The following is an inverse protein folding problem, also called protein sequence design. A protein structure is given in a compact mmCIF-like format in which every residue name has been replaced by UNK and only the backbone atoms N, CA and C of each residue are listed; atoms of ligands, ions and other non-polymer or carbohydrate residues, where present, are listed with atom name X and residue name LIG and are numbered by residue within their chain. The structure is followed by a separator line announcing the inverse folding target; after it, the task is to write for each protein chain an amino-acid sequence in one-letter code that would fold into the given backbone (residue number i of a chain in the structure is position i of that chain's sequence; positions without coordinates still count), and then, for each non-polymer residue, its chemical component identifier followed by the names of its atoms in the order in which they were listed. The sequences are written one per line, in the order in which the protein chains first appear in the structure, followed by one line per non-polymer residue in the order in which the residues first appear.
data_IF_869804325803
#
_entry.id   IF_869804325803
#
_cell.length_a   1.000
_cell.length_b   1.000
_cell.length_c   1.000
_cell.angle_alpha   90.00
_cell.angle_beta   90.00
_cell.angle_gamma   90.00
#
_symmetry.space_group_name_H-M   'P 1'
#
loop_
_entity.id
_entity.type
_entity.pdbx_description
1 polymer ?
#
# COMPACT_ATOMS: atom_id res chain seq x y z
N UNK A 1 -6.97 -13.98 -8.88
CA UNK A 1 -6.08 -13.60 -10.15
C UNK A 1 -6.22 -13.35 -11.57
N UNK A 2 -7.42 -14.92 -11.89
CA UNK A 2 -7.70 -15.36 -13.26
C UNK A 2 -8.93 -14.66 -13.62
N UNK A 3 -9.39 -13.67 -12.81
CA UNK A 3 -10.33 -12.32 -12.78
C UNK A 3 -9.59 -10.70 -13.00
N UNK A 4 -8.32 -10.55 -13.49
CA UNK A 4 -7.89 -9.35 -13.53
C UNK A 4 -7.83 -9.28 -15.04
N UNK A 5 -8.70 -8.69 -16.55
CA UNK A 5 -8.65 -8.19 -17.63
C UNK A 5 -7.86 -7.70 -18.35
N UNK A 6 -7.13 -7.05 -17.28
CA UNK A 6 -6.29 -5.80 -18.07
C UNK A 6 -4.94 -5.79 -16.67
N UNK A 7 -3.61 -5.11 -17.49
CA UNK A 7 -2.46 -4.96 -16.49
C UNK A 7 -2.73 -4.20 -15.12
N UNK A 8 -3.51 -2.81 -15.16
CA UNK A 8 -3.42 -2.12 -14.12
C UNK A 8 -4.30 -2.67 -13.00
N UNK A 9 -5.77 -3.20 -13.41
CA UNK A 9 -6.71 -4.39 -12.63
C UNK A 9 -5.69 -5.35 -11.67
N UNK A 10 -4.45 -6.20 -12.65
CA UNK A 10 -3.49 -7.17 -11.89
C UNK A 10 -2.62 -6.44 -10.86
N UNK A 11 -2.10 -5.47 -10.99
CA UNK A 11 -0.95 -4.68 -10.31
C UNK A 11 -1.91 -4.48 -8.76
N UNK A 12 -3.76 -3.71 -9.13
CA UNK A 12 -4.34 -2.68 -8.14
C UNK A 12 -4.49 -4.51 -7.12
N UNK A 13 -4.77 -5.49 -8.00
CA UNK A 13 -5.35 -6.31 -7.46
C UNK A 13 -3.89 -6.92 -6.41
N UNK A 14 -3.07 -7.24 -7.14
CA UNK A 14 -1.86 -7.92 -6.28
C UNK A 14 -1.52 -7.23 -4.77
N UNK A 15 -1.56 -6.16 -4.78
CA UNK A 15 -1.68 -4.84 -3.67
C UNK A 15 -2.04 -5.24 -2.64
N UNK A 16 -3.38 -5.31 -2.55
CA UNK A 16 -4.97 -5.67 -1.84
C UNK A 16 -5.10 -7.40 -1.68
N UNK A 17 -4.43 -8.16 -2.19
CA UNK A 17 -4.31 -9.41 -1.91
C UNK A 17 -3.08 -10.07 -0.98
N UNK A 18 -2.28 -9.43 -1.23
CA UNK A 18 -0.89 -9.51 -1.18
C UNK A 18 -1.11 -9.14 1.18
N UNK A 19 -1.61 -7.80 0.58
CA UNK A 19 -2.16 -7.23 1.85
C UNK A 19 -3.28 -7.97 3.43
N UNK A 20 -4.09 -8.57 2.40
CA UNK A 20 -5.06 -9.51 2.65
C UNK A 20 -4.51 -10.65 3.58
N UNK A 21 -3.88 -11.53 2.88
CA UNK A 21 -2.99 -12.72 2.67
C UNK A 21 -2.36 -12.67 3.95
N UNK A 22 -1.44 -11.89 3.92
CA UNK A 22 -0.42 -11.45 5.04
C UNK A 22 -1.00 -11.41 6.63
N UNK A 23 -2.70 -10.18 6.16
CA UNK A 23 -3.33 -10.32 7.70
C UNK A 23 -4.22 -11.67 8.14
N UNK A 24 -3.96 -12.42 7.28
CA UNK A 24 -4.97 -14.02 7.35
C UNK A 24 -3.51 -14.50 7.87
N UNK A 25 -2.47 -14.34 7.94
CA UNK A 25 -1.28 -15.09 8.17
C UNK A 25 -1.07 -15.87 7.41
N UNK A 26 -1.24 -15.77 5.94
CA UNK A 26 -0.82 -16.35 4.67
C UNK A 26 0.63 -16.19 4.04
N UNK A 27 1.24 -15.90 4.69
CA UNK A 27 2.82 -15.10 4.46
C UNK A 27 2.59 -16.09 3.05
N UNK A 28 3.20 -17.48 2.60
CA UNK A 28 3.72 -18.23 1.98
C UNK A 28 2.51 -17.90 0.28
N UNK A 29 1.49 -17.51 0.59
CA UNK A 29 0.49 -17.63 -0.67
C UNK A 29 0.68 -15.87 -0.97
N UNK A 30 0.97 -14.82 0.08
CA UNK A 30 0.97 -13.54 -0.17
C UNK A 30 2.58 -13.38 -1.15
N UNK A 31 3.64 -13.72 -0.96
CA UNK A 31 4.80 -14.28 -1.37
C UNK A 31 4.58 -14.31 -2.99
N UNK A 32 3.52 -15.51 -2.73
CA UNK A 32 3.30 -15.90 -4.79
C UNK A 32 2.35 -15.30 -5.45
N UNK A 33 1.62 -14.12 -4.74
CA UNK A 33 0.93 -13.42 -5.04
C UNK A 33 1.31 -12.53 -6.00
N UNK A 34 2.94 -12.09 -5.82
CA UNK A 34 3.69 -10.73 -6.02
C UNK A 34 4.09 -11.48 -7.77
N UNK A 35 4.36 -12.70 -7.51
CA UNK A 35 4.58 -12.80 -9.04
C UNK A 35 3.75 -12.96 -9.83
N UNK A 36 2.55 -12.00 -10.37
CA UNK A 36 1.59 -12.07 -10.93
C UNK A 36 1.96 -10.63 -11.60
N UNK A 37 2.79 -9.89 -10.75
CA UNK A 37 3.38 -8.23 -11.49
C UNK A 37 5.34 -9.11 -11.55
N UNK A 38 5.41 -9.31 -12.47
CA UNK A 38 6.77 -9.57 -13.36
C UNK A 38 7.71 -8.03 -13.74
N UNK A 39 8.87 -8.26 -13.38
CA UNK A 39 9.75 -7.08 -13.79
C UNK A 39 9.42 -6.16 -15.18
N UNK A 40 8.90 -6.51 -15.67
CA UNK A 40 9.13 -5.76 -17.28
C UNK A 40 7.40 -5.65 -16.97
N UNK A 41 6.44 -5.60 -16.44
CA UNK A 41 4.69 -5.16 -16.01
C UNK A 41 4.97 -3.62 -16.07
N UNK A 42 4.50 -3.27 -16.92
CA UNK A 42 4.09 -1.51 -17.10
C UNK A 42 2.43 -1.58 -16.69
N UNK A 43 2.08 -0.15 -16.65
CA UNK A 43 0.61 0.36 -16.51
C UNK A 43 0.11 1.11 -17.68
N UNK A 44 -1.09 1.17 -17.67
CA UNK A 44 -1.33 2.06 -18.42
C UNK A 44 -2.18 3.31 -18.25
N UNK A 45 -3.11 3.12 -17.23
CA UNK A 45 -3.37 4.53 -16.12
C UNK A 45 -2.46 5.13 -15.27
N UNK A 46 -2.41 6.57 -14.93
CA UNK A 46 -1.02 7.36 -14.67
C UNK A 46 -1.30 6.99 -13.10
N UNK A 47 -2.93 6.51 -12.06
CA UNK A 47 -3.05 6.94 -11.05
C UNK A 47 -2.85 4.77 -11.01
N UNK A 48 -2.01 3.96 -11.93
CA UNK A 48 -1.54 3.01 -10.95
C UNK A 48 -0.29 2.80 -10.84
N UNK A 49 0.33 3.50 -11.28
CA UNK A 49 1.75 3.74 -10.56
C UNK A 49 2.19 3.94 -9.94
N UNK A 50 1.71 4.13 -8.50
CA UNK A 50 1.93 4.28 -7.05
C UNK A 50 1.47 2.77 -6.53
N UNK A 51 0.85 2.01 -6.94
CA UNK A 51 0.43 0.17 -6.56
C UNK A 51 1.52 -0.25 -7.46
N UNK A 52 2.07 0.10 -8.35
CA UNK A 52 2.94 -0.67 -8.85
C UNK A 52 4.12 -0.39 -8.43
N UNK A 53 4.73 0.37 -7.87
CA UNK A 53 5.50 0.95 -7.20
C UNK A 53 5.64 0.50 -6.11
N UNK A 54 4.33 0.20 -4.99
CA UNK A 54 4.30 -0.10 -3.97
C UNK A 54 4.51 -1.93 -4.01
N UNK A 55 4.14 -2.12 -5.11
CA UNK A 55 4.26 -3.96 -5.35
C UNK A 55 5.83 -4.14 -5.56
N UNK A 56 6.23 -3.48 -5.88
CA UNK A 56 8.09 -3.44 -6.53
C UNK A 56 8.87 -3.56 -4.97
N UNK A 57 8.25 -2.25 -4.29
CA UNK A 57 8.90 -2.41 -2.74
C UNK A 57 8.46 -3.72 -2.32
N UNK A 58 7.19 -4.44 -1.99
CA UNK A 58 7.11 -5.69 -1.68
C UNK A 58 8.03 -6.91 -2.05
N UNK A 59 8.37 -6.38 -3.44
CA UNK A 59 8.83 -7.98 -4.04
C UNK A 59 10.50 -7.35 -4.13
N UNK A 60 11.28 -6.60 -2.83
CA UNK A 60 12.65 -5.82 -2.52
C UNK A 60 13.18 -5.52 -4.26
N UNK A 61 12.07 -5.10 -4.79
CA UNK A 61 12.95 -4.66 -6.64
C UNK A 61 12.67 -2.53 -6.32
N UNK A 62 12.45 -2.22 -5.20
CA UNK A 62 11.97 -0.89 -4.73
C UNK A 62 12.55 -0.74 -3.97
N UNK A 63 13.16 0.52 -3.03
CA UNK A 63 13.32 1.02 -1.97
C UNK A 63 12.37 1.90 -1.18
N UNK A 64 11.88 1.79 0.01
CA UNK A 64 10.73 2.10 0.22
C UNK A 64 10.85 3.63 0.46
N UNK A 65 12.04 4.57 0.21
CA UNK A 65 12.17 6.04 0.03
C UNK A 65 11.62 6.37 -1.42
N UNK A 66 11.31 5.37 -2.54
CA UNK A 66 11.35 5.15 -3.71
C UNK A 66 9.51 5.23 -3.86
N UNK A 67 9.58 4.24 -3.15
CA UNK A 67 8.04 3.82 -3.76
C UNK A 67 6.39 4.96 -2.71
N UNK A 68 7.62 5.51 -1.98
CA UNK A 68 6.65 6.09 -0.85
C UNK A 68 6.35 7.86 -1.80
N UNK A 69 5.24 8.05 -2.17
CA UNK A 69 5.36 9.28 -2.71
C UNK A 69 5.16 10.70 -1.90
N UNK A 70 5.32 12.05 -2.04
CA UNK A 70 5.81 13.07 -1.23
C UNK A 70 4.68 13.35 -0.60
N UNK A 71 4.48 13.47 1.47
CA UNK A 71 3.52 13.25 1.88
C UNK A 71 2.89 14.91 1.45
N UNK A 72 1.18 14.80 1.37
CA UNK A 72 0.60 16.11 0.83
C UNK A 72 0.95 17.14 1.93
N UNK A 73 0.76 18.09 1.74
CA UNK A 73 1.01 19.32 2.47
C UNK A 73 -0.60 19.58 3.36
N UNK A 74 -0.13 20.23 4.82
CA UNK A 74 -1.25 20.34 4.80
C UNK A 74 -2.27 21.33 4.22
N UNK A 75 -3.50 21.22 4.83
CA UNK A 75 -4.39 22.19 3.82
C UNK A 75 -4.89 21.87 2.32
N UNK A 76 -4.36 20.34 1.86
CA UNK A 76 -4.21 19.92 0.39
C UNK A 76 -5.69 19.20 0.49
N UNK A 77 -6.05 20.14 -1.27
CA UNK A 77 -7.66 19.51 -1.51
C UNK A 77 -7.45 18.74 -2.14
N UNK A 78 -6.50 18.09 -2.70
CA UNK A 78 -5.95 17.40 -4.24
C UNK A 78 -6.66 15.51 -3.62
N UNK A 79 -8.00 15.55 -3.64
CA UNK A 79 -7.87 14.15 -3.01
C UNK A 79 -7.23 13.08 -3.55
N UNK A 80 -6.94 13.12 -4.95
CA UNK A 80 -5.68 11.81 -5.98
C UNK A 80 -4.49 12.03 -4.87
N UNK A 81 -4.15 13.58 -4.61
CA UNK A 81 -2.46 13.10 -3.84
C UNK A 81 -2.87 12.78 -2.20
N UNK A 82 -3.81 12.91 -1.62
CA UNK A 82 -3.85 12.32 -0.88
C UNK A 82 -4.42 10.64 -0.77
N UNK A 83 -4.92 10.55 -1.51
CA UNK A 83 -5.37 8.49 -1.84
C UNK A 83 -4.06 8.17 -1.73
N UNK A 84 -3.04 8.59 -2.95
CA UNK A 84 -1.81 8.03 -3.45
C UNK A 84 -1.05 7.94 -2.36
N UNK A 85 -0.88 9.05 -1.16
CA UNK A 85 -0.03 8.79 -0.22
C UNK A 85 -0.60 7.88 0.67
N UNK A 86 -1.75 7.71 1.23
CA UNK A 86 -2.80 7.20 1.67
C UNK A 86 -2.53 5.37 2.13
N UNK A 87 -2.65 5.32 0.50
CA UNK A 87 -2.88 4.16 0.04
C UNK A 87 -0.81 3.66 0.42
N UNK A 88 -0.13 4.00 -0.05
CA UNK A 88 1.55 4.22 -0.32
C UNK A 88 1.45 3.23 0.74
N UNK A 89 1.70 4.49 2.17
CA UNK A 89 1.69 4.88 3.27
C UNK A 89 1.43 3.76 4.04
N UNK A 90 0.15 3.95 3.79
CA UNK A 90 -0.24 2.12 4.75
C UNK A 90 -0.33 1.20 4.23
N UNK A 91 0.18 0.59 3.09
CA UNK A 91 1.03 -0.56 2.77
C UNK A 91 2.29 -1.02 3.12
N UNK A 92 2.77 0.07 3.37
CA UNK A 92 4.69 0.49 3.82
C UNK A 92 4.39 -0.05 5.55
N UNK A 93 3.20 0.64 6.10
CA UNK A 93 3.10 0.56 7.23
C UNK A 93 2.64 -1.09 7.81
N UNK A 94 1.88 -1.69 7.02
CA UNK A 94 1.83 -2.78 7.24
C UNK A 94 2.58 -3.69 6.66
N UNK A 95 3.12 -3.25 5.97
CA UNK A 95 4.78 -4.49 5.57
C UNK A 95 5.58 -4.54 6.77
N UNK A 96 5.75 -3.08 7.11
CA UNK A 96 6.69 -3.01 8.41
C UNK A 96 6.02 -3.89 9.76
N UNK A 97 4.70 -3.80 10.01
CA UNK A 97 3.62 -4.33 10.84
C UNK A 97 4.43 -5.98 10.52
N UNK A 98 4.00 -6.24 9.60
CA UNK A 98 4.39 -7.90 9.07
C UNK A 98 5.43 -8.95 9.48
N UNK A 99 6.73 -7.90 9.09
CA UNK A 99 7.88 -8.20 9.49
C UNK A 99 8.58 -7.80 10.78
N UNK A 100 7.54 -7.37 11.95
CA UNK A 100 8.02 -7.60 13.37
C UNK A 100 8.55 -5.98 13.29
N UNK A 101 8.04 -4.52 12.67
CA UNK A 101 8.58 -3.52 12.71
C UNK A 101 7.71 -2.64 13.38
N UNK A 102 6.98 -3.00 14.42
CA UNK A 102 5.54 -2.34 14.89
C UNK A 102 6.19 -0.83 15.15
N UNK A 103 6.44 -0.46 15.74
CA UNK A 103 6.60 1.19 15.85
C UNK A 103 7.38 1.69 14.60
N UNK A 104 7.87 1.18 13.35
CA UNK A 104 8.00 1.83 12.10
C UNK A 104 6.32 1.82 11.11
N UNK A 105 5.85 0.43 11.85
CA UNK A 105 4.25 0.32 11.34
C UNK A 105 3.22 1.67 11.78
N UNK A 106 3.82 2.40 12.98
CA UNK A 106 2.95 3.47 14.04
C UNK A 106 3.03 4.73 13.53
N UNK A 107 4.17 4.72 13.19
CA UNK A 107 4.66 5.99 12.71
C UNK A 107 4.08 5.99 11.18
N UNK A 108 4.21 5.19 10.19
CA UNK A 108 3.31 5.26 8.84
C UNK A 108 1.36 5.87 9.15
N UNK A 109 0.76 5.08 10.35
CA UNK A 109 -0.37 4.89 10.23
C UNK A 109 -0.79 6.40 10.79
N UNK A 110 -0.03 6.25 11.73
CA UNK A 110 -0.14 8.14 12.03
C UNK A 110 0.03 9.20 11.33
N UNK A 111 1.04 9.18 10.38
CA UNK A 111 1.16 10.38 9.26
C UNK A 111 -0.20 10.12 8.56
N UNK A 112 -0.99 8.80 7.98
CA UNK A 112 -2.15 8.54 7.35
C UNK A 112 -3.21 9.35 8.24
N UNK A 113 -3.43 8.64 9.62
CA UNK A 113 -4.40 9.14 10.46
C UNK A 113 -4.44 10.45 10.80
N UNK A 114 -3.54 11.18 10.41
CA UNK A 114 -3.80 13.16 10.47
C UNK A 114 -3.93 13.82 9.44
N UNK A 115 -4.75 13.07 8.40
CA UNK A 115 -5.18 13.74 7.52
C UNK A 115 -6.99 13.55 7.18
N UNK A 116 -7.30 14.52 5.97
CA UNK A 116 -8.70 15.08 6.47
C UNK A 116 -9.56 14.53 5.09
N UNK A 117 -9.10 13.74 4.81
CA UNK A 117 -9.91 12.89 3.64
C UNK A 117 -10.15 11.17 4.17
N UNK A 118 -11.30 11.38 4.76
CA UNK A 118 -11.90 10.10 5.73
C UNK A 118 -11.71 8.96 4.55
N UNK A 119 -11.99 9.27 3.36
CA UNK A 119 -12.50 8.00 2.35
C UNK A 119 -11.56 7.35 1.78
N UNK A 120 -10.32 7.07 2.45
CA UNK A 120 -9.15 6.43 1.72
C UNK A 120 -9.25 5.52 2.80
N UNK A 121 -9.01 3.94 1.99
CA UNK A 121 -8.98 2.96 2.96
C UNK A 121 -7.69 2.47 3.78
N UNK A 122 -6.69 3.09 3.38
CA UNK A 122 -5.39 3.23 3.78
C UNK A 122 -5.37 4.52 5.23
N UNK A 123 -6.53 5.55 4.74
CA UNK A 123 -6.88 5.64 6.47
C UNK A 123 -7.66 5.18 7.32
N UNK A 124 -8.77 4.36 7.26
CA UNK A 124 -9.76 3.72 8.06
C UNK A 124 -9.21 2.23 8.33
N UNK A 125 -8.21 1.62 7.23
CA UNK A 125 -7.38 0.68 8.17
C UNK A 125 -6.72 1.05 8.97
N UNK A 126 -5.47 2.65 9.09
CA UNK A 126 -4.57 2.98 9.96
C UNK A 126 -5.29 3.45 11.21
N UNK A 127 -6.49 4.21 11.69
CA UNK A 127 -6.77 4.18 11.99
C UNK A 127 -7.33 3.36 13.35
N UNK A 128 -7.82 2.24 12.83
CA UNK A 128 -7.87 0.69 12.83
C UNK A 128 -6.55 0.26 14.05
N UNK A 129 -6.12 0.13 13.25
CA UNK A 129 -4.29 -0.42 13.88
C UNK A 129 -3.84 0.51 15.13
N UNK A 130 -4.13 1.70 14.62
CA UNK A 130 -3.90 2.83 16.05
C UNK A 130 -4.50 2.27 17.12
N UNK A 131 -5.75 2.46 16.93
CA UNK A 131 -6.99 1.40 18.11
C UNK A 131 -6.44 -0.23 18.59
N UNK A 132 -5.72 -1.16 18.00
CA UNK A 132 -5.14 -2.22 17.87
C UNK A 132 -4.26 -2.61 19.29
N UNK A 133 -3.29 -1.00 18.59
CA UNK A 133 -2.18 -0.72 20.02
C UNK A 133 -2.02 -0.30 20.94
N UNK A 134 -3.49 0.04 21.83
CA UNK A 134 -3.75 -0.38 23.32
C UNK A 134 -4.48 -1.46 23.41
#
# INVERSE_FOLDING_TARGET
METAPNTDERINSTNWLYAALHRAGRTDEAAKALDAVPPEMTFKEPHTRFYLNLVRFFQGRMTEAEALPPEPPAGNTDQETELRFDTVAYGIGNWHLYNGNAEKAQEYFRRVAKRHVWVTWGFIGSEMELLRAH
#
